data_IF_227489113108
#
_entry.id   IF_227489113108
#
_cell.length_a   1.000
_cell.length_b   1.000
_cell.length_c   1.000
_cell.angle_alpha   90.00
_cell.angle_beta   90.00
_cell.angle_gamma   90.00
#
_symmetry.space_group_name_H-M   'P 1'
#
loop_
_entity.id
_entity.type
_entity.pdbx_description
1 polymer ?
#
# COMPACT_ATOMS: atom_id res chain seq x y z
N UNK A 1 9.25 -16.82 -33.32
CA UNK A 1 8.67 -15.05 -33.21
C UNK A 1 8.73 -14.63 -31.71
N UNK A 2 9.64 -14.27 -32.09
CA UNK A 2 9.55 -13.65 -30.24
C UNK A 2 8.88 -12.34 -29.96
N UNK A 3 7.80 -12.42 -29.60
CA UNK A 3 7.13 -11.15 -29.30
C UNK A 3 6.07 -11.08 -27.46
N UNK A 4 6.94 -11.86 -26.84
CA UNK A 4 7.12 -11.62 -25.54
C UNK A 4 7.77 -10.59 -24.81
N UNK A 5 8.73 -9.81 -25.92
CA UNK A 5 9.72 -8.86 -24.51
C UNK A 5 9.00 -7.56 -24.88
N UNK A 6 8.30 -7.17 -25.65
CA UNK A 6 7.71 -5.51 -26.06
C UNK A 6 6.21 -5.56 -25.49
N UNK A 7 5.63 -6.57 -25.21
CA UNK A 7 4.57 -6.72 -24.45
C UNK A 7 4.88 -6.31 -22.83
N UNK A 8 5.86 -7.47 -22.40
CA UNK A 8 6.09 -7.40 -21.11
C UNK A 8 6.72 -5.59 -20.76
N UNK A 9 7.76 -5.25 -21.58
CA UNK A 9 8.20 -3.96 -21.23
C UNK A 9 6.72 -2.92 -21.20
N UNK A 10 5.65 -2.89 -21.90
CA UNK A 10 4.74 -2.14 -22.48
C UNK A 10 3.75 -2.21 -21.31
N UNK A 11 3.69 -3.41 -20.98
CA UNK A 11 2.69 -3.47 -19.49
C UNK A 11 3.40 -3.13 -18.28
N UNK A 12 4.53 -3.89 -18.39
CA UNK A 12 5.26 -2.82 -16.44
C UNK A 12 5.39 -1.36 -16.98
N UNK A 13 5.57 -0.78 -17.82
CA UNK A 13 6.08 0.70 -18.37
C UNK A 13 4.54 1.45 -17.86
N UNK A 14 3.70 0.99 -19.04
CA UNK A 14 1.75 1.23 -18.42
C UNK A 14 1.21 1.13 -17.64
N UNK A 15 1.64 -0.17 -16.61
CA UNK A 15 0.93 -0.53 -15.44
C UNK A 15 1.62 0.83 -14.22
N UNK A 16 2.90 1.20 -14.16
CA UNK A 16 3.10 1.61 -13.58
C UNK A 16 2.45 3.45 -13.72
N UNK A 17 2.79 3.80 -15.36
CA UNK A 17 1.96 5.14 -15.36
C UNK A 17 1.16 5.11 -15.14
N UNK A 18 0.29 4.35 -15.34
CA UNK A 18 -1.19 4.06 -15.39
C UNK A 18 -1.87 4.01 -14.10
N UNK A 19 -1.00 3.47 -13.18
CA UNK A 19 -1.53 2.61 -11.75
C UNK A 19 -1.28 4.09 -10.75
N UNK A 20 -0.10 5.23 -11.36
CA UNK A 20 0.28 6.21 -10.38
C UNK A 20 -0.58 7.14 -10.86
N UNK A 21 -0.85 7.63 -12.26
CA UNK A 21 -1.88 8.41 -12.62
C UNK A 21 -3.25 8.07 -12.02
N UNK A 22 -3.41 6.98 -12.06
CA UNK A 22 -4.82 6.27 -11.37
C UNK A 22 -5.25 6.40 -10.32
N UNK A 23 -4.03 6.62 -9.20
CA UNK A 23 -4.31 6.91 -7.65
C UNK A 23 -3.93 8.25 -7.78
N UNK A 24 -3.50 8.95 -8.44
CA UNK A 24 -3.81 10.67 -8.29
C UNK A 24 -5.14 11.17 -9.08
N UNK A 25 -5.90 10.49 -9.62
CA UNK A 25 -7.13 10.40 -10.35
C UNK A 25 -7.98 10.48 -9.43
N UNK A 26 -7.99 9.10 -8.53
CA UNK A 26 -8.59 8.42 -7.59
C UNK A 26 -8.94 9.67 -6.22
N UNK A 27 -7.77 9.94 -5.92
CA UNK A 27 -7.55 11.18 -5.06
C UNK A 27 -7.98 12.31 -5.23
N UNK A 28 -7.96 12.88 -6.58
CA UNK A 28 -8.53 14.38 -6.61
C UNK A 28 -10.08 14.35 -7.36
N UNK A 29 -10.74 12.54 -7.53
CA UNK A 29 -12.04 12.41 -7.34
C UNK A 29 -12.79 12.53 -5.73
N UNK A 30 -11.90 11.92 -5.22
CA UNK A 30 -12.34 11.97 -3.79
C UNK A 30 -12.84 13.10 -2.87
N UNK A 31 -12.06 14.26 -3.57
CA UNK A 31 -12.86 15.85 -3.07
C UNK A 31 -14.14 16.16 -3.71
N UNK A 32 -14.64 15.25 -4.67
CA UNK A 32 -16.21 15.68 -5.06
C UNK A 32 -17.02 14.88 -4.57
N UNK A 33 -17.95 15.53 -3.75
CA UNK A 33 -19.27 14.99 -3.02
C UNK A 33 -19.67 13.91 -3.93
N UNK A 34 -20.75 12.55 -3.90
CA UNK A 34 -21.80 11.52 -4.33
C UNK A 34 -20.94 11.01 -5.07
N UNK A 35 -19.37 11.41 -5.98
CA UNK A 35 -19.03 10.54 -7.35
C UNK A 35 -17.58 9.99 -6.79
N UNK A 36 -17.06 11.15 -5.82
CA UNK A 36 -15.79 10.29 -5.72
C UNK A 36 -15.49 9.04 -5.05
N UNK A 37 -16.10 8.48 -4.54
CA UNK A 37 -15.88 7.33 -4.00
C UNK A 37 -15.92 6.54 -4.74
N UNK A 38 -16.58 6.17 -6.01
CA UNK A 38 -17.48 5.20 -7.32
C UNK A 38 -16.26 5.63 -8.15
N UNK A 39 -15.44 6.91 -8.53
CA UNK A 39 -14.49 6.50 -9.51
C UNK A 39 -13.06 6.50 -8.95
N UNK A 40 -12.84 6.69 -7.95
CA UNK A 40 -11.81 6.36 -7.16
C UNK A 40 -11.65 4.29 -6.68
N UNK A 41 -13.22 3.71 -7.42
CA UNK A 41 -13.25 2.11 -6.76
C UNK A 41 -11.86 1.47 -7.86
N UNK A 42 -11.69 1.76 -9.02
CA UNK A 42 -11.08 0.99 -10.33
C UNK A 42 -9.39 1.23 -9.52
N UNK A 43 -8.49 2.52 -9.40
CA UNK A 43 -7.85 2.86 -8.93
C UNK A 43 -7.12 2.15 -8.08
N UNK A 44 -8.02 2.59 -6.61
CA UNK A 44 -7.61 1.78 -5.48
C UNK A 44 -7.84 0.07 -5.34
N UNK A 45 -8.70 -0.31 -6.40
CA UNK A 45 -8.72 -1.74 -6.30
C UNK A 45 -7.17 -2.09 -6.99
N UNK A 46 -6.97 -1.64 -7.99
CA UNK A 46 -5.76 -1.69 -9.21
C UNK A 46 -4.32 -1.63 -7.72
N UNK A 47 -4.38 -0.60 -6.70
CA UNK A 47 -3.48 -0.37 -5.89
C UNK A 47 -3.43 -1.50 -4.89
N UNK A 48 -4.38 -2.23 -4.59
CA UNK A 48 -4.66 -2.72 -3.52
C UNK A 48 -4.16 -4.14 -4.18
N UNK A 49 -4.85 -4.45 -5.63
CA UNK A 49 -3.91 -5.68 -5.93
C UNK A 49 -2.36 -5.72 -6.22
N UNK A 50 -1.53 -4.49 -6.36
CA UNK A 50 -0.86 -4.24 -6.90
C UNK A 50 0.31 -4.43 -5.49
N UNK A 51 -0.50 -3.93 -3.93
CA UNK A 51 -0.06 -4.00 -3.18
C UNK A 51 0.28 -5.74 -2.39
N UNK A 52 -0.71 -6.79 -2.72
CA UNK A 52 -1.00 -7.81 -2.73
C UNK A 52 0.03 -8.51 -3.48
N UNK A 53 0.79 -8.18 -4.72
CA UNK A 53 1.42 -8.75 -5.64
C UNK A 53 2.96 -8.82 -5.15
N UNK A 54 3.14 -8.81 -3.87
CA UNK A 54 4.26 -8.52 -3.49
C UNK A 54 5.21 -6.94 -3.02
N UNK A 55 4.15 -5.94 -3.63
CA UNK A 55 4.54 -4.32 -3.51
C UNK A 55 4.86 -3.88 -1.84
N UNK A 56 3.96 -4.72 -0.92
CA UNK A 56 3.61 -4.26 0.52
C UNK A 56 5.00 -4.80 1.07
N UNK A 57 5.29 -5.83 1.12
CA UNK A 57 6.97 -7.15 1.38
C UNK A 57 7.95 -5.46 0.41
N UNK A 58 8.00 -5.43 -0.62
CA UNK A 58 9.51 -4.46 -1.18
C UNK A 58 8.86 -3.03 -0.36
N UNK A 59 7.72 -2.25 0.02
CA UNK A 59 8.09 -1.15 0.27
C UNK A 59 7.72 -1.54 2.23
N UNK A 60 8.02 -2.37 2.91
CA UNK A 60 7.82 -2.70 4.33
C UNK A 60 9.35 -3.24 4.63
N UNK A 61 10.46 -3.70 3.52
CA UNK A 61 11.53 -3.24 3.75
C UNK A 61 12.24 -2.19 3.38
N UNK A 62 12.04 -1.61 2.36
CA UNK A 62 12.20 -0.33 2.00
C UNK A 62 12.86 0.94 3.33
N UNK A 63 11.40 0.59 4.07
CA UNK A 63 11.17 1.51 5.26
C UNK A 63 11.86 0.45 6.48
N UNK A 64 12.87 -0.40 6.36
CA UNK A 64 13.84 -0.64 7.31
C UNK A 64 13.39 -2.14 8.17
N UNK A 65 11.62 -2.55 7.83
CA UNK A 65 11.35 -3.58 8.36
C UNK A 65 11.98 -5.25 7.78
N UNK A 66 12.37 -5.79 8.72
CA UNK A 66 12.75 -7.23 8.11
C UNK A 66 11.94 -7.89 7.02
N UNK A 67 12.45 -8.41 6.18
CA UNK A 67 11.84 -9.41 4.83
C UNK A 67 10.68 -10.67 5.91
N UNK A 68 10.61 -11.25 6.55
CA UNK A 68 10.40 -12.50 7.20
C UNK A 68 8.97 -11.33 7.95
N UNK A 69 9.33 -9.93 9.07
CA UNK A 69 7.90 -9.88 9.29
C UNK A 69 7.19 -8.69 8.22
N UNK A 70 7.86 -8.49 7.17
CA UNK A 70 6.89 -7.29 6.26
C UNK A 70 6.04 -8.94 5.49
N UNK A 71 6.65 -9.95 5.39
CA UNK A 71 5.47 -11.50 4.78
C UNK A 71 4.64 -11.73 5.59
N UNK A 72 4.96 -11.47 7.00
CA UNK A 72 3.64 -11.94 8.08
C UNK A 72 3.17 -10.84 7.58
N UNK A 73 3.20 -9.98 7.91
CA UNK A 73 2.08 -8.70 7.59
C UNK A 73 1.30 -8.69 6.32
N UNK A 74 2.24 -8.90 5.46
CA UNK A 74 1.32 -9.45 4.00
C UNK A 74 0.24 -10.80 3.95
N UNK A 75 0.80 -11.20 4.74
CA UNK A 75 -0.50 -13.04 5.03
C UNK A 75 -1.42 -12.14 5.95
N UNK A 76 -1.06 -11.27 6.83
CA UNK A 76 -2.41 -10.13 7.79
C UNK A 76 -3.22 -9.47 6.78
N UNK A 77 -2.86 -8.97 5.69
CA UNK A 77 -3.74 -8.51 4.77
C UNK A 77 -4.58 -8.96 4.10
N UNK A 78 -3.84 -10.01 3.42
CA UNK A 78 -4.50 -10.56 2.53
C UNK A 78 -6.01 -11.52 3.47
N UNK A 79 -5.58 -11.75 4.59
CA UNK A 79 -6.53 -12.31 5.91
C UNK A 79 -7.95 -11.26 6.05
N UNK A 80 -7.41 -9.98 5.41
CA UNK A 80 -8.37 -8.89 4.88
C UNK A 80 -8.11 -8.12 6.64
N UNK A 81 -7.02 -8.16 7.29
CA UNK A 81 -6.69 -7.17 8.33
C UNK A 81 -6.11 -5.88 7.53
N UNK A 82 -6.01 -4.97 8.67
CA UNK A 82 -5.87 -3.45 8.14
C UNK A 82 -4.20 -3.48 8.95
N UNK A 83 -3.31 -2.99 7.98
CA UNK A 83 -1.94 -2.43 8.44
C UNK A 83 -1.70 -0.89 8.59
N UNK A 84 -1.36 -0.35 9.17
CA UNK A 84 -0.76 0.82 9.50
C UNK A 84 0.60 1.04 9.60
N UNK A 85 0.80 1.85 9.24
CA UNK A 85 2.67 2.13 9.07
C UNK A 85 2.73 3.79 9.53
N UNK A 86 3.04 4.03 10.72
CA UNK A 86 4.11 5.42 11.17
C UNK A 86 5.35 5.89 10.83
N UNK A 87 5.72 6.58 10.13
CA UNK A 87 7.07 7.36 10.78
C UNK A 87 7.03 8.77 11.52
N UNK A 88 8.40 8.10 12.01
CA UNK A 88 7.81 9.43 14.14
C UNK A 88 9.41 9.30 13.94
N UNK A 89 9.52 11.24 14.32
CA UNK A 89 10.46 11.33 15.66
C UNK A 89 11.02 10.76 16.05
N UNK A 90 12.10 10.16 17.04
CA UNK A 90 12.56 9.16 17.97
C UNK A 90 11.97 9.29 19.43
N UNK A 91 11.63 10.20 19.54
CA UNK A 91 11.40 11.09 20.67
C UNK A 91 9.52 10.71 20.63
N UNK A 92 8.97 10.49 19.52
CA UNK A 92 7.19 10.43 19.40
C UNK A 92 7.16 8.94 18.94
N UNK A 93 8.02 8.44 18.82
CA UNK A 93 7.54 6.27 18.44
C UNK A 93 7.21 5.90 19.70
N UNK A 94 7.28 6.17 20.96
CA UNK A 94 6.53 5.74 22.02
C UNK A 94 4.49 6.47 22.09
N UNK A 95 4.89 7.43 22.10
CA UNK A 95 3.62 8.48 21.76
C UNK A 95 2.78 7.73 20.54
N UNK A 96 3.13 7.64 19.10
CA UNK A 96 2.69 6.69 18.25
C UNK A 96 2.34 5.61 18.39
N UNK A 97 3.22 5.17 19.38
CA UNK A 97 2.74 3.48 19.34
C UNK A 97 1.56 3.41 20.50
N UNK A 98 1.39 3.88 21.73
CA UNK A 98 0.24 4.06 22.78
C UNK A 98 -0.39 4.09 21.75
N UNK A 99 -0.41 5.94 21.04
CA UNK A 99 -2.13 6.35 20.25
C UNK A 99 -2.58 5.02 19.62
N UNK A 100 -1.96 4.02 18.71
CA UNK A 100 -2.49 3.48 18.54
C UNK A 100 -2.77 1.88 19.03
N UNK A 101 -2.18 1.64 20.28
CA UNK A 101 -2.51 0.63 20.95
C UNK A 101 -4.15 0.96 21.98
N UNK A 102 -4.30 2.04 21.97
CA UNK A 102 -5.10 2.97 22.36
C UNK A 102 -7.03 3.13 21.76
N UNK A 103 -6.02 3.10 20.40
CA UNK A 103 -6.89 2.59 19.68
C UNK A 103 -7.64 1.49 18.95
N UNK A 104 -7.24 0.44 19.65
CA UNK A 104 -7.54 -0.49 19.27
C UNK A 104 -6.50 -1.47 18.37
N UNK A 105 -5.09 -0.92 18.17
CA UNK A 105 -4.28 -1.35 17.01
C UNK A 105 -4.46 -2.73 18.07
N UNK A 106 -4.04 -4.33 17.24
CA UNK A 106 -3.81 -5.50 17.68
C UNK A 106 -2.83 -6.01 17.80
N UNK A 107 -1.62 -5.41 17.33
CA UNK A 107 -0.22 -6.05 17.16
C UNK A 107 0.16 -4.38 16.85
N UNK A 108 1.06 -4.04 17.53
CA UNK A 108 2.15 -2.95 17.03
C UNK A 108 3.37 -3.22 17.39
N UNK A 109 4.61 -2.93 16.82
CA UNK A 109 5.79 -2.88 16.43
C UNK A 109 6.31 -1.71 16.07
N UNK A 110 7.67 -1.58 16.84
CA UNK A 110 8.12 -0.43 16.61
C UNK A 110 9.70 -0.56 16.32
N UNK A 111 9.96 -0.30 15.02
CA UNK A 111 11.68 -0.72 14.34
C UNK A 111 12.33 0.65 14.37
#
# INVERSE_FOLDING_TARGET
>A
MGVGGSLAMGTTTGGVLGGVAGLLAGLGALTIPGLGPIVAAGPLAAALTGAVGGGLVGGLVDMGIPQERSQFYEGKVREGKILAVVDAESDKVDSAARSMRDFGASDVETH
#
